data_IF_025607435163
#
_entry.id   IF_025607435163
#
_cell.length_a   1.000
_cell.length_b   1.000
_cell.length_c   1.000
_cell.angle_alpha   90.00
_cell.angle_beta   90.00
_cell.angle_gamma   90.00
#
_symmetry.space_group_name_H-M   'P 1'
#
loop_
_entity.id
_entity.type
_entity.pdbx_description
1 polymer ?
#
# COMPACT_ATOMS: atom_id res chain seq x y z
N UNK A 1 18.56 17.19 -29.31
CA UNK A 1 17.73 15.82 -29.66
C UNK A 1 16.79 15.49 -29.12
N UNK A 2 15.94 14.89 -29.56
CA UNK A 2 14.56 14.20 -29.05
C UNK A 2 15.12 13.10 -28.29
N UNK A 3 14.59 13.06 -26.86
CA UNK A 3 15.18 12.07 -26.01
C UNK A 3 14.73 10.90 -26.72
N UNK A 4 15.46 9.74 -26.92
CA UNK A 4 14.51 8.56 -27.40
C UNK A 4 13.80 8.12 -26.07
N UNK A 5 12.47 7.39 -26.38
CA UNK A 5 11.59 7.04 -25.96
C UNK A 5 11.87 5.55 -24.94
N UNK A 6 12.63 5.35 -23.52
CA UNK A 6 13.03 4.89 -22.78
C UNK A 6 12.04 3.28 -23.28
N UNK A 7 12.54 1.99 -23.50
CA UNK A 7 11.54 1.01 -23.56
C UNK A 7 11.52 0.27 -22.47
N UNK A 8 10.34 -0.69 -22.22
CA UNK A 8 10.63 -1.60 -20.92
C UNK A 8 11.21 -2.86 -20.96
N UNK A 9 12.26 -3.33 -20.29
CA UNK A 9 12.75 -4.73 -20.41
C UNK A 9 12.38 -5.42 -18.95
N UNK A 10 11.97 -7.16 -19.03
CA UNK A 10 11.70 -7.55 -18.04
C UNK A 10 12.15 -8.41 -17.37
N UNK A 11 11.61 -8.33 -15.99
CA UNK A 11 12.61 -9.25 -15.25
C UNK A 11 12.55 -10.49 -15.10
N UNK A 12 13.63 -11.31 -14.51
CA UNK A 12 13.75 -12.60 -14.72
C UNK A 12 12.77 -13.33 -13.95
N UNK A 13 12.62 -14.95 -14.10
CA UNK A 13 11.75 -15.32 -13.32
C UNK A 13 10.24 -15.08 -12.99
N UNK A 14 9.32 -14.30 -13.77
CA UNK A 14 8.38 -14.22 -13.89
C UNK A 14 7.35 -14.98 -12.53
N UNK A 15 6.41 -14.24 -11.84
CA UNK A 15 5.55 -15.06 -11.23
C UNK A 15 4.98 -16.31 -11.85
N UNK A 16 4.63 -17.35 -11.54
CA UNK A 16 3.80 -18.15 -11.99
C UNK A 16 1.91 -18.19 -12.29
N UNK A 17 1.73 -17.41 -11.44
CA UNK A 17 0.31 -17.01 -11.41
C UNK A 17 -0.25 -15.66 -11.31
N UNK A 18 -1.27 -15.17 -11.18
CA UNK A 18 -1.52 -13.50 -11.55
C UNK A 18 -0.36 -13.01 -10.00
N UNK A 19 -0.29 -11.50 -10.58
CA UNK A 19 0.42 -10.75 -9.81
C UNK A 19 0.05 -9.85 -9.08
N UNK A 20 0.04 -9.51 -8.03
CA UNK A 20 -1.19 -8.84 -6.88
C UNK A 20 -0.69 -7.44 -6.56
N UNK A 21 0.64 -7.68 -6.02
CA UNK A 21 1.17 -6.20 -6.04
C UNK A 21 2.97 -6.24 -6.14
N UNK A 22 3.37 -4.90 -6.29
CA UNK A 22 4.88 -4.75 -6.58
C UNK A 22 5.15 -3.24 -5.69
N UNK A 23 6.12 -3.65 -4.79
CA UNK A 23 6.70 -2.30 -3.83
C UNK A 23 8.45 -2.34 -3.92
N UNK A 24 8.94 -1.03 -4.31
CA UNK A 24 10.42 -1.27 -4.29
C UNK A 24 10.61 -1.23 -2.89
N UNK A 25 11.48 -1.54 -2.21
CA UNK A 25 11.88 -1.62 -0.44
C UNK A 25 12.37 -0.46 -0.76
N UNK A 26 12.38 0.13 0.87
CA UNK A 26 13.05 1.36 1.51
C UNK A 26 14.12 1.29 1.67
N UNK A 27 14.95 2.17 1.34
CA UNK A 27 16.65 2.83 1.64
C UNK A 27 17.07 2.00 2.92
N UNK A 28 17.84 1.86 3.66
CA UNK A 28 17.95 1.61 4.65
C UNK A 28 18.86 3.14 5.13
N UNK A 29 18.54 3.74 6.18
CA UNK A 29 19.46 4.96 6.69
C UNK A 29 20.46 4.83 6.76
N UNK A 30 21.15 4.01 7.16
CA UNK A 30 22.64 3.32 7.59
C UNK A 30 23.57 3.65 6.89
N UNK A 31 23.23 4.12 5.64
CA UNK A 31 24.26 4.63 4.14
C UNK A 31 24.35 5.96 3.90
N UNK A 32 25.90 6.38 4.44
CA UNK A 32 25.87 8.12 4.05
C UNK A 32 25.72 8.16 2.26
N UNK A 33 25.41 7.29 1.65
CA UNK A 33 24.97 7.15 -0.11
C UNK A 33 23.39 8.11 0.23
N UNK A 34 23.31 8.80 -0.68
CA UNK A 34 21.77 8.96 -0.63
C UNK A 34 20.88 7.79 -1.93
N UNK A 35 21.51 6.92 -2.28
CA UNK A 35 21.10 5.34 -2.86
C UNK A 35 19.49 5.22 -2.93
N UNK A 36 18.54 5.07 -3.86
CA UNK A 36 17.62 4.83 -3.65
C UNK A 36 18.15 2.60 -3.80
N UNK A 37 17.41 2.37 -2.73
CA UNK A 37 16.93 1.03 -2.38
C UNK A 37 16.80 0.59 -4.45
N UNK A 38 17.41 -0.77 -4.92
CA UNK A 38 17.20 -0.85 -6.35
C UNK A 38 16.35 -2.03 -5.93
N UNK A 39 16.10 -2.57 -4.47
CA UNK A 39 15.18 -3.78 -4.22
C UNK A 39 14.12 -3.71 -4.84
N UNK A 40 13.09 -4.72 -5.27
CA UNK A 40 11.80 -4.48 -5.73
C UNK A 40 10.87 -5.72 -5.53
N UNK A 41 9.74 -5.98 -4.65
CA UNK A 41 9.24 -6.77 -4.27
C UNK A 41 7.71 -7.39 -5.19
N UNK A 42 7.56 -8.54 -4.74
CA UNK A 42 6.59 -8.43 -5.80
C UNK A 42 5.74 -9.65 -5.39
N UNK A 43 4.24 -9.88 -4.57
CA UNK A 43 3.49 -11.03 -4.54
C UNK A 43 2.57 -11.61 -5.70
N UNK A 44 2.21 -12.54 -5.53
CA UNK A 44 1.14 -13.45 -6.27
C UNK A 44 0.11 -14.81 -5.84
N UNK A 45 -0.61 -14.71 -6.86
CA UNK A 45 -1.79 -16.03 -6.60
C UNK A 45 -1.11 -17.43 -6.38
N UNK A 46 0.01 -17.19 -6.80
CA UNK A 46 0.78 -18.79 -6.61
C UNK A 46 1.21 -19.10 -5.55
N UNK A 47 1.47 -17.63 -4.27
CA UNK A 47 1.40 -18.05 -2.55
C UNK A 47 3.15 -17.86 -2.19
N UNK A 48 3.62 -17.30 -3.82
CA UNK A 48 5.34 -17.05 -3.38
C UNK A 48 5.39 -15.65 -3.43
N UNK A 49 6.43 -14.69 -2.41
CA UNK A 49 7.03 -13.30 -2.79
C UNK A 49 8.21 -13.83 -3.67
N UNK A 50 8.26 -12.75 -4.27
CA UNK A 50 9.82 -12.52 -4.67
C UNK A 50 10.75 -11.67 -4.49
N UNK A 51 11.62 -11.03 -4.55
CA UNK A 51 12.32 -9.81 -4.39
C UNK A 51 13.52 -10.15 -5.83
N UNK A 52 13.38 -8.92 -6.46
CA UNK A 52 14.77 -8.93 -7.77
C UNK A 52 15.21 -7.17 -7.09
N UNK A 53 16.50 -7.42 -7.72
CA UNK A 53 17.49 -6.61 -7.68
C UNK A 53 17.88 -6.47 -9.20
N UNK A 54 17.57 -4.26 -8.99
CA UNK A 54 16.56 -3.43 -10.50
C UNK A 54 18.05 -2.48 -10.08
N UNK A 55 19.20 -2.91 -10.29
CA UNK A 55 20.34 -1.48 -10.16
C UNK A 55 20.17 -0.36 -11.33
N UNK A 56 20.27 0.63 -10.92
CA UNK A 56 20.02 1.69 -11.91
C UNK A 56 20.94 2.10 -13.43
N UNK A 57 22.09 1.49 -13.21
CA UNK A 57 23.35 1.35 -14.19
C UNK A 57 22.62 0.12 -15.54
N UNK A 58 23.32 0.01 -16.42
CA UNK A 58 23.29 -1.24 -16.97
C UNK A 58 23.41 -2.84 -16.60
N UNK A 59 23.17 -2.61 -15.39
CA UNK A 59 23.85 -3.86 -14.53
C UNK A 59 22.51 -4.79 -14.78
N UNK A 60 22.52 -6.27 -14.80
CA UNK A 60 21.50 -6.90 -15.37
C UNK A 60 20.92 -7.14 -13.69
N UNK A 61 19.55 -6.92 -14.04
CA UNK A 61 18.33 -7.20 -13.17
C UNK A 61 18.71 -8.73 -12.60
N UNK A 62 18.22 -9.01 -11.45
CA UNK A 62 18.49 -10.55 -10.95
C UNK A 62 17.02 -10.90 -10.34
N UNK A 63 16.92 -11.87 -9.98
CA UNK A 63 16.21 -12.96 -8.83
C UNK A 63 17.41 -12.83 -7.46
N UNK A 64 16.58 -11.91 -6.59
CA UNK A 64 17.52 -12.35 -5.04
C UNK A 64 16.78 -13.45 -4.46
N UNK A 65 15.35 -13.59 -4.22
CA UNK A 65 14.63 -14.25 -3.41
C UNK A 65 13.18 -14.54 -4.34
N UNK A 66 13.03 -16.02 -3.83
CA UNK A 66 11.83 -16.25 -4.05
C UNK A 66 11.47 -17.43 -2.86
N UNK A 67 10.08 -17.12 -2.14
CA UNK A 67 10.18 -17.76 -1.00
C UNK A 67 8.52 -17.70 -1.18
N UNK A 68 7.70 -19.03 -1.21
CA UNK A 68 7.14 -19.44 -0.66
C UNK A 68 6.46 -19.33 1.06
N UNK A 69 5.03 -18.38 0.77
CA UNK A 69 4.66 -17.84 2.13
C UNK A 69 4.08 -18.85 3.18
N UNK A 70 4.10 -20.23 2.39
CA UNK A 70 2.72 -21.24 3.13
C UNK A 70 1.20 -20.54 3.56
N UNK A 71 1.02 -20.15 2.22
CA UNK A 71 -0.58 -19.70 2.41
C UNK A 71 -1.13 -19.80 0.70
N UNK A 72 -2.34 -19.48 0.93
CA UNK A 72 -2.58 -19.57 -0.84
C UNK A 72 -2.44 -18.22 -1.69
N UNK A 73 -3.00 -17.86 -2.34
CA UNK A 73 -2.59 -16.45 -2.95
C UNK A 73 -2.66 -15.29 -1.54
N UNK A 74 -1.13 -14.67 -2.40
CA UNK A 74 -1.14 -13.21 -1.55
C UNK A 74 -1.61 -12.12 -2.49
N UNK A 75 -2.16 -11.11 -1.59
CA UNK A 75 -3.00 -9.79 -1.99
C UNK A 75 -2.43 -8.85 -1.95
N UNK A 76 -1.79 -8.42 -0.89
CA UNK A 76 -1.25 -7.18 -0.54
C UNK A 76 0.25 -7.55 0.02
N UNK A 77 1.31 -6.24 -0.10
CA UNK A 77 2.51 -6.25 0.24
C UNK A 77 2.84 -4.74 0.48
N UNK A 78 3.43 -4.65 2.09
CA UNK A 78 3.77 -3.53 2.72
C UNK A 78 5.44 -4.04 2.97
N UNK A 79 6.51 -2.93 3.04
CA UNK A 79 7.32 -3.05 3.67
C UNK A 79 8.01 -2.40 4.38
N UNK A 80 8.94 -2.32 5.21
CA UNK A 80 10.01 -1.18 5.99
C UNK A 80 11.09 -1.26 6.35
N UNK A 81 11.66 -0.14 6.74
CA UNK A 81 13.13 -0.38 6.81
C UNK A 81 13.65 -0.40 8.14
N UNK A 82 13.77 -2.04 8.87
CA UNK A 82 14.51 -2.34 9.83
C UNK A 82 16.00 -1.91 10.37
N UNK A 83 16.20 -1.66 11.44
CA UNK A 83 17.70 -1.80 11.70
C UNK A 83 18.53 -2.82 10.98
N UNK A 84 18.03 -3.98 10.92
CA UNK A 84 18.81 -5.48 10.51
C UNK A 84 18.31 -5.76 9.03
N UNK A 85 17.60 -4.75 8.48
CA UNK A 85 17.44 -4.75 6.84
C UNK A 85 15.77 -4.30 6.56
N UNK A 86 15.51 -4.44 5.08
CA UNK A 86 14.14 -4.42 4.91
C UNK A 86 13.59 -5.18 5.37
N UNK A 87 12.55 -5.55 6.34
CA UNK A 87 11.47 -6.28 6.17
C UNK A 87 9.83 -6.34 5.56
N UNK A 88 9.56 -7.35 5.35
CA UNK A 88 8.67 -7.14 4.23
C UNK A 88 7.13 -7.95 4.61
N UNK A 89 6.25 -7.49 4.20
CA UNK A 89 4.97 -8.16 4.80
C UNK A 89 3.91 -8.73 3.79
N UNK A 90 3.71 -9.32 4.05
CA UNK A 90 2.32 -10.36 3.08
C UNK A 90 0.88 -10.45 3.43
N UNK A 91 -0.16 -9.98 3.28
CA UNK A 91 -1.07 -10.37 3.20
C UNK A 91 -2.21 -11.70 2.71
N UNK A 92 -2.07 -12.88 2.97
CA UNK A 92 -2.67 -13.86 2.61
C UNK A 92 -4.45 -14.31 1.53
N UNK A 93 -4.97 -14.94 1.31
CA UNK A 93 -5.91 -15.48 1.07
C UNK A 93 -6.66 -16.12 2.18
N UNK A 94 -5.79 -16.68 2.91
CA UNK A 94 -6.05 -17.50 4.19
C UNK A 94 -5.92 -16.83 5.61
N UNK A 95 -6.24 -14.73 5.29
CA UNK A 95 -6.42 -13.93 6.28
C UNK A 95 -4.80 -13.28 6.88
N UNK A 96 -3.80 -14.52 6.94
CA UNK A 96 -2.37 -14.46 7.92
C UNK A 96 -1.84 -12.84 7.45
N UNK A 97 -1.33 -12.21 8.16
CA UNK A 97 -0.39 -11.41 7.89
C UNK A 97 1.06 -12.00 8.01
N UNK A 98 2.05 -12.42 7.24
CA UNK A 98 3.15 -12.87 7.54
C UNK A 98 4.00 -11.64 7.12
N UNK A 99 5.85 -11.78 8.12
CA UNK A 99 6.59 -11.05 7.93
C UNK A 99 7.58 -11.99 7.10
N UNK A 100 8.53 -11.80 6.36
CA UNK A 100 9.54 -12.06 5.70
C UNK A 100 10.99 -11.27 6.12
N UNK A 101 11.42 -11.56 6.57
CA UNK A 101 13.09 -10.92 6.77
C UNK A 101 13.99 -11.71 5.55
N UNK A 102 14.04 -10.43 4.69
CA UNK A 102 15.26 -10.47 3.33
C UNK A 102 16.66 -11.19 3.44
N UNK A 103 16.87 -10.98 4.85
CA UNK A 103 18.65 -11.24 5.20
C UNK A 103 18.97 -12.75 5.49
N UNK A 104 17.53 -12.88 6.24
CA UNK A 104 17.89 -14.64 7.08
C UNK A 104 16.07 -15.99 5.75
N UNK A 105 15.97 -15.14 5.17
CA UNK A 105 14.58 -15.55 4.46
C UNK A 105 13.65 -16.03 5.44
N UNK A 106 13.59 -16.15 6.50
CA UNK A 106 12.66 -16.24 7.56
C UNK A 106 11.20 -15.85 7.56
N UNK A 107 10.62 -16.55 7.58
CA UNK A 107 9.01 -16.29 7.53
C UNK A 107 8.13 -16.57 8.83
N UNK A 108 7.60 -15.45 9.28
CA UNK A 108 6.82 -15.52 10.70
C UNK A 108 5.24 -15.16 10.36
N UNK A 109 4.21 -15.77 11.55
CA UNK A 109 3.16 -14.81 11.32
C UNK A 109 3.02 -13.75 12.05
N UNK A 110 2.35 -12.50 11.83
CA UNK A 110 2.39 -11.32 12.19
C UNK A 110 0.98 -11.03 13.32
N UNK A 111 0.25 -12.09 12.34
CA UNK A 111 -1.45 -12.10 12.90
C UNK A 111 -2.38 -12.82 12.04
N UNK A 112 -3.49 -12.40 12.14
CA UNK A 112 -4.64 -13.22 11.58
C UNK A 112 -5.75 -12.60 11.37
N UNK A 113 -6.69 -12.52 10.10
CA UNK A 113 -8.14 -12.28 10.36
C UNK A 113 -9.02 -13.04 10.33
N UNK A 114 -9.65 -13.41 11.39
CA UNK A 114 -10.61 -14.61 12.22
C UNK A 114 -12.14 -13.75 11.76
N UNK A 115 -12.62 -13.00 11.21
CA UNK A 115 -13.80 -12.51 11.01
C UNK A 115 -14.50 -11.98 12.53
N UNK A 116 -15.46 -11.49 12.43
CA UNK A 116 -16.43 -10.42 13.30
C UNK A 116 -16.41 -11.66 14.66
N UNK A 117 -16.53 -11.87 15.70
CA UNK A 117 -16.89 -12.52 17.07
C UNK A 117 -16.51 -14.03 16.47
N UNK A 118 -15.78 -14.08 16.50
CA UNK A 118 -14.47 -15.34 16.78
C UNK A 118 -15.33 -16.78 16.24
N UNK A 119 -16.40 -16.49 15.40
CA UNK A 119 -17.20 -17.81 14.93
C UNK A 119 -16.79 -18.11 13.45
N UNK A 120 -15.89 -18.85 13.99
CA UNK A 120 -14.54 -19.58 12.50
C UNK A 120 -15.87 -20.83 13.07
N UNK A 121 -17.26 -20.55 11.76
CA UNK A 121 -18.35 -22.07 11.05
C UNK A 121 -16.68 -22.51 10.62
N UNK A 122 -16.49 -24.25 11.06
CA UNK A 122 -15.76 -24.72 10.88
C UNK A 122 -15.63 -25.36 9.21
N UNK A 123 -16.03 -24.79 8.63
CA UNK A 123 -16.86 -24.85 6.91
C UNK A 123 -15.92 -24.19 5.88
N UNK A 124 -15.74 -22.94 6.49
CA UNK A 124 -15.22 -21.69 5.50
C UNK A 124 -13.96 -21.18 5.75
N UNK A 125 -13.35 -20.55 4.83
CA UNK A 125 -11.79 -20.78 4.54
C UNK A 125 -12.21 -19.29 5.56
N UNK A 126 -10.73 -18.75 6.19
CA UNK A 126 -10.66 -17.24 6.42
C UNK A 126 -10.95 -16.57 5.79
N UNK A 127 -11.61 -15.34 6.28
CA UNK A 127 -11.36 -13.77 5.76
C UNK A 127 -10.11 -13.37 5.53
N UNK A 128 -9.72 -13.13 3.51
CA UNK A 128 -8.47 -12.59 3.03
C UNK A 128 -8.16 -11.11 4.01
N UNK A 129 -6.41 -11.22 4.18
CA UNK A 129 -6.11 -10.39 4.99
C UNK A 129 -5.47 -9.19 3.13
N UNK A 130 -6.36 -8.24 2.76
CA UNK A 130 -6.29 -8.15 1.58
C UNK A 130 -5.75 -7.02 1.26
N UNK A 131 -5.24 -5.94 2.40
CA UNK A 131 -4.73 -4.92 2.47
C UNK A 131 -3.93 -4.50 2.94
N UNK A 132 -2.52 -3.85 2.73
CA UNK A 132 -1.14 -3.60 3.83
C UNK A 132 -0.65 -2.60 3.90
N UNK A 133 -0.39 -1.92 4.98
CA UNK A 133 0.76 -0.48 5.06
C UNK A 133 1.60 -0.68 6.22
N UNK A 134 2.72 0.17 5.61
CA UNK A 134 3.64 -0.41 6.83
C UNK A 134 3.50 1.09 7.41
N UNK A 135 3.75 1.73 8.73
CA UNK A 135 3.09 2.82 9.28
C UNK A 135 4.71 3.32 9.80
N UNK A 136 5.84 3.44 9.06
CA UNK A 136 7.30 3.75 9.89
C UNK A 136 7.20 5.70 9.86
N UNK A 137 6.34 5.90 9.91
CA UNK A 137 6.16 7.52 10.47
C UNK A 137 6.38 7.62 11.97
N UNK A 138 5.29 6.36 12.36
CA UNK A 138 4.99 6.67 13.84
C UNK A 138 5.84 6.24 14.98
N UNK A 139 6.64 6.13 14.65
CA UNK A 139 8.18 5.89 15.20
C UNK A 139 8.08 4.56 16.06
N UNK A 140 7.27 3.51 15.24
CA UNK A 140 7.30 2.31 16.32
C UNK A 140 7.11 1.39 14.73
N UNK A 141 7.72 0.06 14.45
CA UNK A 141 7.50 -0.44 13.57
C UNK A 141 6.16 -1.31 13.62
N UNK A 142 5.01 -0.71 12.73
CA UNK A 142 3.74 -1.13 12.50
C UNK A 142 3.21 -1.53 11.60
N UNK A 143 2.46 -2.27 11.30
CA UNK A 143 2.16 -2.54 9.91
C UNK A 143 0.57 -2.59 10.15
N UNK A 144 0.09 -1.91 9.43
CA UNK A 144 -1.55 -1.43 9.35
C UNK A 144 -2.10 -2.55 8.37
N UNK A 145 -3.05 -3.21 8.81
CA UNK A 145 -4.26 -4.35 8.07
C UNK A 145 -5.16 -4.23 7.79
N UNK A 146 -6.01 -4.14 6.88
CA UNK A 146 -7.31 -4.53 6.57
C UNK A 146 -7.84 -5.89 5.62
N UNK A 147 -9.25 -6.50 6.02
CA UNK A 147 -9.50 -7.97 5.47
C UNK A 147 -11.33 -7.54 5.03
N UNK A 148 -11.21 -8.89 4.22
CA UNK A 148 -12.64 -9.45 4.17
C UNK A 148 -13.79 -9.75 5.18
N UNK A 149 -13.18 -9.38 6.38
CA UNK A 149 -14.12 -9.62 7.84
C UNK A 149 -14.73 -8.46 7.80
N UNK A 150 -13.98 -7.18 7.29
CA UNK A 150 -14.28 -6.07 7.48
C UNK A 150 -13.89 -5.10 8.97
N UNK A 151 -12.75 -6.05 9.28
CA UNK A 151 -11.80 -5.26 10.46
C UNK A 151 -10.47 -4.43 9.68
N UNK A 152 -10.30 -3.32 10.31
CA UNK A 152 -8.70 -3.37 10.65
C UNK A 152 -7.98 -3.42 11.71
N UNK A 153 -7.01 -3.70 11.40
CA UNK A 153 -5.41 -4.13 12.43
C UNK A 153 -4.49 -3.00 12.63
N UNK A 154 -4.10 -2.88 13.65
CA UNK A 154 -2.50 -2.40 13.77
C UNK A 154 -1.49 -3.01 14.30
N UNK A 155 -0.72 -3.86 14.23
CA UNK A 155 0.18 -5.09 14.15
C UNK A 155 1.83 -4.35 14.59
N UNK A 156 2.34 -4.27 15.91
CA UNK A 156 3.44 -4.13 16.39
C UNK A 156 4.50 -5.48 16.24
N UNK A 157 4.89 -5.33 15.13
CA UNK A 157 6.07 -6.22 14.73
C UNK A 157 7.25 -6.70 15.65
N UNK A 158 6.99 -5.57 16.73
CA UNK A 158 8.10 -6.02 17.31
C UNK A 158 7.72 -6.94 18.70
N UNK A 159 6.80 -7.26 18.93
CA UNK A 159 5.68 -8.13 19.81
C UNK A 159 5.78 -9.61 19.60
N UNK A 160 6.53 -10.39 19.66
CA UNK A 160 6.33 -12.17 19.34
C UNK A 160 4.89 -12.15 19.47
N UNK A 161 4.75 -13.06 18.30
CA UNK A 161 3.01 -13.25 18.77
C UNK A 161 3.28 -15.00 18.92
N UNK A 162 2.15 -15.24 19.99
CA UNK A 162 2.58 -16.97 20.76
C UNK A 162 2.41 -17.70 19.06
N UNK A 163 2.26 -18.77 19.37
CA UNK A 163 2.01 -20.24 18.12
C UNK A 163 0.93 -19.96 17.11
N UNK A 164 0.05 -18.64 17.35
CA UNK A 164 -0.52 -18.70 16.47
C UNK A 164 -1.06 -17.11 15.56
N UNK A 165 0.40 -16.06 15.66
CA UNK A 165 0.04 -14.96 16.19
C UNK A 165 -0.21 -13.91 16.55
N UNK A 166 0.70 -12.57 16.67
CA UNK A 166 -0.26 -11.74 17.64
C UNK A 166 -1.53 -11.10 17.88
N UNK A 167 -1.71 -10.41 18.65
CA UNK A 167 -3.08 -9.77 18.87
C UNK A 167 -2.71 -8.46 18.62
N UNK A 168 -3.77 -7.62 17.46
CA UNK A 168 -3.77 -6.25 17.37
C UNK A 168 -3.53 -5.33 18.12
N UNK A 169 -2.41 -4.78 17.98
CA UNK A 169 -2.26 -3.31 19.44
C UNK A 169 -3.67 -2.65 19.24
N UNK A 170 -4.30 -2.17 18.09
CA UNK A 170 -5.05 -1.22 17.90
C UNK A 170 -6.37 -2.19 17.10
N UNK A 171 -7.94 -1.33 16.50
CA UNK A 171 -8.32 -2.28 15.69
C UNK A 171 -9.40 -1.32 15.97
N UNK A 172 -10.28 -1.28 14.35
CA UNK A 172 -11.75 -0.69 14.13
C UNK A 172 -12.73 -1.67 13.07
N UNK A 173 -13.86 -1.30 13.56
CA UNK A 173 -14.41 -2.12 12.20
C UNK A 173 -14.89 -0.97 11.07
N UNK A 174 -14.96 -1.45 9.88
CA UNK A 174 -15.11 -1.18 8.71
C UNK A 174 -16.56 -1.15 8.40
N UNK A 175 -17.23 -0.81 7.57
CA UNK A 175 -18.36 -0.96 6.82
C UNK A 175 -18.86 -1.65 5.75
N UNK A 176 -17.44 -2.00 5.28
CA UNK A 176 -17.12 -3.04 4.29
C UNK A 176 -15.73 -4.13 4.26
N UNK A 177 -15.88 -4.57 3.42
CA UNK A 177 -14.70 -5.60 2.71
C UNK A 177 -13.84 -4.62 2.29
N UNK A 178 -12.11 -4.38 2.64
CA UNK A 178 -11.29 -3.91 2.72
C UNK A 178 -10.92 -4.07 1.04
N UNK A 179 -10.65 -3.56 -0.01
CA UNK A 179 -10.86 -3.30 -1.53
C UNK A 179 -9.38 -2.52 -1.75
N UNK A 180 -9.14 -1.26 -1.10
CA UNK A 180 -7.84 -0.88 -0.96
C UNK A 180 -7.82 0.01 0.03
N UNK A 181 -6.49 0.35 0.22
CA UNK A 181 -5.68 1.05 1.60
C UNK A 181 -4.30 1.75 1.37
N UNK A 182 -3.97 2.99 1.97
CA UNK A 182 -2.94 3.62 2.01
C UNK A 182 -3.02 4.41 3.06
N UNK A 183 -1.44 4.59 3.45
CA UNK A 183 -1.41 5.32 4.60
C UNK A 183 -0.37 6.78 4.22
N UNK A 184 -0.56 7.57 5.41
CA UNK A 184 0.32 8.89 4.90
C UNK A 184 1.29 8.82 5.40
N UNK A 185 2.50 9.19 4.44
CA UNK A 185 4.28 9.14 4.79
C UNK A 185 4.35 9.18 6.66
N UNK A 186 3.57 9.90 7.20
CA UNK A 186 3.77 10.13 8.89
C UNK A 186 3.11 8.98 9.51
N UNK A 187 2.48 8.25 8.87
CA UNK A 187 1.63 6.95 9.14
C UNK A 187 0.50 7.26 10.28
N UNK A 188 0.29 8.79 10.32
CA UNK A 188 -1.25 9.04 10.84
C UNK A 188 -2.20 8.78 10.52
N UNK A 189 -2.25 9.10 8.89
CA UNK A 189 -3.73 9.20 8.52
C UNK A 189 -3.96 7.71 7.39
N UNK A 190 -4.76 6.30 7.69
CA UNK A 190 -4.99 5.57 6.76
C UNK A 190 -6.56 5.74 6.33
N UNK A 191 -6.52 5.46 4.94
CA UNK A 191 -7.77 5.50 4.07
C UNK A 191 -8.10 3.89 4.17
N UNK A 192 -8.93 3.53 3.93
CA UNK A 192 -9.64 2.08 3.81
C UNK A 192 -10.76 1.83 2.55
N UNK A 193 -10.39 1.63 1.26
CA UNK A 193 -11.56 1.84 0.26
C UNK A 193 -12.00 0.77 0.36
N UNK A 194 -13.68 0.57 0.76
CA UNK A 194 -14.42 -0.75 1.28
C UNK A 194 -15.50 -1.12 0.57
N UNK A 195 -15.91 -1.95 0.30
CA UNK A 195 -17.20 -2.76 -0.50
C UNK A 195 -18.51 -1.44 0.00
N UNK A 196 -19.38 -1.21 -0.98
CA UNK A 196 -19.88 -0.33 -0.57
C UNK A 196 -19.71 1.15 -1.30
N UNK A 197 -18.59 1.36 -1.81
CA UNK A 197 -17.76 2.50 -2.91
C UNK A 197 -17.89 3.55 -1.19
N UNK A 198 -17.42 2.94 -0.06
CA UNK A 198 -16.85 3.95 0.92
C UNK A 198 -15.30 3.85 1.19
N UNK A 199 -15.01 5.38 1.77
CA UNK A 199 -13.69 5.40 1.94
C UNK A 199 -13.62 6.23 3.67
N UNK A 200 -12.97 5.10 4.21
CA UNK A 200 -13.05 5.06 5.67
C UNK A 200 -12.03 5.66 5.94
N UNK A 201 -11.74 6.90 6.27
CA UNK A 201 -10.37 7.70 7.33
C UNK A 201 -10.02 7.16 8.75
N UNK A 202 -9.02 6.74 8.80
CA UNK A 202 -8.72 6.43 10.33
C UNK A 202 -7.63 7.00 10.43
N UNK A 203 -7.51 7.55 11.90
CA UNK A 203 -6.48 8.30 12.40
C UNK A 203 -5.77 7.42 13.44
N UNK A 204 -4.45 7.01 13.56
CA UNK A 204 -3.62 6.70 14.10
C UNK A 204 -2.84 7.42 14.82
N UNK A 205 -2.91 6.80 16.54
CA UNK A 205 -2.72 7.79 17.35
C UNK A 205 -1.55 6.69 18.13
N UNK A 206 -0.40 7.75 18.77
CA UNK A 206 0.57 7.29 19.80
C UNK A 206 0.27 7.65 21.00
N UNK A 207 -0.30 7.49 21.96
CA UNK A 207 -0.91 8.21 23.06
C UNK A 207 0.07 7.33 24.53
N UNK A 208 -0.12 8.16 25.38
CA UNK A 208 0.50 8.15 26.63
C UNK A 208 -0.90 6.67 27.42
N UNK A 209 -0.14 5.34 27.84
CA UNK A 209 -0.95 4.63 28.50
C UNK A 209 -1.84 5.01 29.78
N UNK A 210 -2.66 5.40 29.75
CA UNK A 210 -3.92 5.70 30.99
C UNK A 210 -3.49 5.08 32.29
N UNK A 211 -2.56 5.20 32.95
CA UNK A 211 -2.24 4.93 33.91
C UNK A 211 -3.20 4.99 35.06
N UNK A 212 -4.19 3.65 34.90
CA UNK A 212 -5.23 3.54 36.05
C UNK A 212 -6.22 4.78 35.94
N UNK A 213 -7.45 4.37 35.66
CA UNK A 213 -8.78 4.82 36.27
C UNK A 213 -9.07 3.99 37.73
N UNK A 214 -7.92 4.42 38.46
CA UNK A 214 -7.85 4.02 39.97
C UNK A 214 -8.80 5.56 41.03
N UNK A 215 -9.89 4.60 41.37
CA UNK A 215 -10.81 5.76 42.57
C UNK A 215 -9.61 5.45 43.54
N UNK A 216 -9.29 6.74 44.11
CA UNK A 216 -8.32 7.38 45.19
C UNK A 216 -9.45 7.95 46.38
N UNK A 217 -9.83 7.07 47.38
CA UNK A 217 -10.15 7.42 48.66
C UNK A 217 -8.39 7.63 49.21
N UNK A 218 -8.69 9.00 49.91
CA UNK A 218 -7.31 9.19 51.04
C UNK A 218 -6.40 8.30 51.11
N UNK A 219 -4.86 8.35 51.41
CA UNK A 219 -4.39 9.24 52.84
C UNK A 219 -2.79 9.57 52.08
N UNK A 220 -2.18 9.85 53.16
CA UNK A 220 -0.91 10.80 53.03
C UNK A 220 0.48 10.12 53.36
N UNK A 221 1.41 9.76 52.61
CA UNK A 221 2.62 10.28 53.54
C UNK A 221 3.54 11.09 52.76
N UNK A 222 4.70 11.59 53.20
CA UNK A 222 5.77 12.38 52.39
C UNK A 222 6.80 11.64 51.30
N UNK A 223 7.47 12.47 50.85
CA UNK A 223 8.47 11.87 49.35
C UNK A 223 9.75 12.16 50.03
N UNK A 224 10.83 11.26 49.66
CA UNK A 224 12.39 10.91 49.87
C UNK A 224 12.62 11.45 48.12
N UNK A 225 13.52 11.80 48.22
CA UNK A 225 14.47 12.07 46.43
C UNK A 225 15.79 11.01 46.25
N UNK A 226 15.08 10.23 45.23
CA UNK A 226 16.47 9.42 44.34
C UNK A 226 15.55 8.14 43.81
N UNK A 227 15.11 8.36 42.55
CA UNK A 227 15.59 7.54 41.33
C UNK A 227 15.30 7.84 39.99
N UNK A 228 16.69 7.67 39.27
CA UNK A 228 16.55 8.00 38.00
C UNK A 228 16.14 7.45 37.15
N UNK A 229 14.74 7.29 37.02
CA UNK A 229 13.59 6.35 36.33
C UNK A 229 13.25 7.09 35.13
N UNK A 230 14.33 6.66 33.82
CA UNK A 230 13.96 6.54 32.84
C UNK A 230 12.83 5.63 32.48
N UNK A 231 11.55 6.21 32.55
CA UNK A 231 9.93 6.04 32.35
C UNK A 231 9.82 5.95 31.12
N UNK A 232 10.50 5.17 30.09
CA UNK A 232 9.80 4.62 29.27
C UNK A 232 8.35 4.41 29.14
N UNK A 233 7.18 5.67 29.56
CA UNK A 233 6.05 5.51 29.81
C UNK A 233 5.65 4.70 28.01
N UNK A 234 4.92 3.19 28.69
CA UNK A 234 4.39 2.34 27.36
C UNK A 234 3.62 3.21 26.59
N UNK A 235 3.45 3.79 25.42
CA UNK A 235 2.70 4.62 24.72
C UNK A 235 1.83 3.50 24.18
N UNK A 236 0.72 3.58 24.30
CA UNK A 236 -0.57 2.79 24.15
C UNK A 236 -0.67 3.01 22.01
N UNK A 237 -0.92 2.13 20.98
CA UNK A 237 -1.55 2.68 20.24
C UNK A 237 -3.20 2.63 19.96
N UNK A 238 -3.46 3.65 19.59
CA UNK A 238 -5.04 4.11 19.29
C UNK A 238 -5.56 4.08 17.98
N UNK A 239 -6.63 3.61 17.41
CA UNK A 239 -7.21 4.26 16.04
C UNK A 239 -8.38 4.53 15.81
N UNK A 240 -8.60 5.60 15.57
CA UNK A 240 -10.13 6.60 15.56
C UNK A 240 -10.53 6.57 14.03
N UNK A 241 -11.56 6.53 14.05
CA UNK A 241 -12.69 6.77 12.87
C UNK A 241 -12.78 7.96 12.55
N UNK A 242 -12.36 8.66 11.99
CA UNK A 242 -12.26 10.43 11.59
C UNK A 242 -13.87 10.57 10.88
N UNK A 243 -13.76 9.67 9.58
CA UNK A 243 -15.08 9.97 8.53
C UNK A 243 -15.30 8.78 7.97
N UNK A 244 -16.29 8.24 7.92
CA UNK A 244 -16.61 6.94 6.34
C UNK A 244 -17.80 7.91 5.62
N UNK A 245 -17.01 7.81 4.22
CA UNK A 245 -17.94 8.82 2.92
C UNK A 245 -18.15 7.85 1.93
N UNK A 246 -18.98 7.93 1.51
CA UNK A 246 -18.85 7.50 -0.16
C UNK A 246 -18.12 8.11 -1.02
N UNK A 247 -17.77 7.22 -1.96
CA UNK A 247 -16.82 7.77 -2.88
C UNK A 247 -17.46 8.68 -4.17
N UNK A 248 -17.00 9.54 -4.56
CA UNK A 248 -17.20 10.57 -5.59
C UNK A 248 -17.60 9.66 -7.57
N UNK A 249 -17.61 8.19 -7.35
CA UNK A 249 -17.25 7.48 -8.17
C UNK A 249 -18.59 6.48 -7.90
N UNK A 250 -19.14 6.21 -9.17
CA UNK A 250 -20.32 5.32 -9.16
C UNK A 250 -20.62 3.84 -8.88
N UNK A 251 -19.29 3.61 -9.45
CA UNK A 251 -19.14 1.72 -9.56
C UNK A 251 -17.97 1.76 -8.60
N UNK A 252 -17.82 0.19 -8.30
CA UNK A 252 -17.08 -0.43 -7.32
C UNK A 252 -15.35 0.01 -7.28
N UNK A 253 -14.84 0.58 -6.30
CA UNK A 253 -13.72 1.03 -5.96
C UNK A 253 -12.41 -0.30 -6.01
N UNK A 254 -11.53 0.21 -7.02
CA UNK A 254 -10.76 -1.37 -7.06
C UNK A 254 -8.97 -0.33 -6.28
N UNK A 255 -8.77 0.90 -6.51
CA UNK A 255 -7.88 0.98 -5.65
C UNK A 255 -7.84 2.50 -5.05
N UNK A 256 -7.05 3.05 -3.85
CA UNK A 256 -7.06 4.12 -3.76
C UNK A 256 -5.50 4.49 -3.02
N UNK A 257 -5.10 5.80 -3.25
CA UNK A 257 -3.58 6.65 -2.94
C UNK A 257 -4.01 7.74 -2.27
N UNK A 258 -3.49 7.80 -0.78
CA UNK A 258 -3.45 9.31 -0.34
C UNK A 258 -2.20 10.03 -0.97
N UNK A 259 -2.51 11.26 -1.63
CA UNK A 259 -1.38 12.34 -2.22
C UNK A 259 -1.05 13.18 -1.63
N UNK A 260 -0.01 13.79 -1.37
CA UNK A 260 -0.10 15.37 -0.84
C UNK A 260 0.65 15.98 -1.80
N UNK A 261 0.04 16.90 -2.33
CA UNK A 261 0.46 18.02 -3.59
C UNK A 261 0.79 19.45 -2.95
N UNK A 262 1.71 20.07 -3.14
CA UNK A 262 1.92 21.60 -2.36
C UNK A 262 0.56 22.07 -1.92
N UNK A 263 0.57 22.24 -0.46
CA UNK A 263 -0.39 22.65 0.47
C UNK A 263 -2.40 22.01 0.23
N UNK A 264 -1.96 20.69 0.17
CA UNK A 264 -3.01 19.68 -0.18
C UNK A 264 -3.29 18.57 -0.14
N UNK A 265 -4.01 17.63 0.94
CA UNK A 265 -3.85 16.54 1.01
C UNK A 265 -4.83 15.87 0.69
N UNK A 266 -5.28 14.48 0.03
CA UNK A 266 -6.13 13.74 -0.82
C UNK A 266 -5.88 12.74 -1.02
N UNK A 267 -7.22 12.34 -1.75
CA UNK A 267 -7.00 10.54 -2.40
C UNK A 267 -7.63 10.63 -3.81
N UNK A 268 -6.57 9.72 -4.49
CA UNK A 268 -6.69 9.06 -6.04
C UNK A 268 -7.91 7.83 -5.67
N UNK A 269 -8.72 7.26 -6.04
CA UNK A 269 -9.44 6.11 -6.45
C UNK A 269 -9.68 5.95 -7.28
N UNK A 270 -9.20 5.19 -7.69
CA UNK A 270 -9.32 4.02 -9.28
C UNK A 270 -10.56 3.17 -9.35
N UNK A 271 -11.55 3.44 -9.77
CA UNK A 271 -12.77 2.47 -9.87
C UNK A 271 -12.55 1.26 -11.38
N UNK A 272 -13.36 0.69 -11.62
CA UNK A 272 -13.79 -0.55 -12.36
C UNK A 272 -14.33 0.13 -13.96
N UNK A 273 -15.23 1.09 -13.75
CA UNK A 273 -15.57 1.62 -14.95
C UNK A 273 -14.41 2.85 -15.42
N UNK A 274 -13.65 2.39 -15.40
CA UNK A 274 -12.25 2.88 -16.61
C UNK A 274 -12.30 5.24 -15.55
N UNK A 275 -12.29 4.93 -15.23
CA UNK A 275 -12.21 6.60 -14.01
C UNK A 275 -11.11 6.37 -12.91
N UNK A 276 -10.92 7.64 -12.17
CA UNK A 276 -10.32 8.06 -11.31
C UNK A 276 -10.49 9.64 -10.37
N UNK A 277 -11.24 9.44 -9.23
CA UNK A 277 -11.52 10.58 -8.40
C UNK A 277 -10.48 10.85 -7.63
N UNK A 278 -10.41 12.32 -7.74
CA UNK A 278 -9.28 13.21 -6.48
C UNK A 278 -10.56 13.68 -5.74
N UNK A 279 -10.05 13.64 -4.45
CA UNK A 279 -10.80 14.05 -3.63
C UNK A 279 -10.13 14.38 -2.50
N UNK A 280 -10.47 15.88 -1.91
CA UNK A 280 -9.48 16.46 -0.98
C UNK A 280 -10.39 15.99 0.15
N UNK A 281 -9.18 15.98 1.08
CA UNK A 281 -9.75 15.88 2.62
C UNK A 281 -10.07 17.61 3.85
N UNK A 282 -10.33 17.93 2.89
CA UNK A 282 -11.09 19.65 3.48
C UNK A 282 -12.18 19.12 4.67
N UNK A 283 -12.93 18.22 4.04
CA UNK A 283 -14.52 17.84 4.55
C UNK A 283 -14.17 17.01 5.75
N UNK A 284 -13.29 16.60 6.09
CA UNK A 284 -12.04 15.46 7.18
C UNK A 284 -11.70 16.43 8.45
N UNK A 285 -11.72 17.81 7.94
CA UNK A 285 -10.77 18.59 9.22
C UNK A 285 -9.68 18.62 9.11
N UNK A 286 -9.18 17.75 8.03
CA UNK A 286 -7.53 18.21 7.22
C UNK A 286 -7.85 19.33 6.29
N UNK A 287 -7.39 21.01 6.28
CA UNK A 287 -7.31 21.92 5.91
C UNK A 287 -6.12 22.00 4.36
N UNK A 288 -6.84 21.44 3.45
CA UNK A 288 -6.54 21.16 2.27
C UNK A 288 -6.73 22.83 1.60
N UNK A 289 -5.61 23.11 0.88
CA UNK A 289 -5.68 24.38 0.29
C UNK A 289 -7.25 25.13 -1.12
N UNK A 290 -7.97 24.05 -0.62
CA UNK A 290 -8.85 24.79 -0.89
C UNK A 290 -9.62 23.71 -2.48
N UNK A 291 -8.89 22.65 -2.81
CA UNK A 291 -8.81 21.97 -3.96
C UNK A 291 -10.42 21.77 -4.00
N UNK A 292 -11.48 21.73 -5.46
CA UNK A 292 -12.77 21.11 -5.52
C UNK A 292 -12.23 19.67 -6.43
N UNK A 293 -13.28 18.55 -5.59
CA UNK A 293 -13.49 17.11 -5.84
C UNK A 293 -13.73 17.00 -7.79
N UNK A 294 -13.12 16.36 -8.13
CA UNK A 294 -13.13 15.91 -9.57
C UNK A 294 -12.74 14.35 -10.26
N UNK A 295 -13.49 14.02 -11.13
CA UNK A 295 -13.21 12.74 -11.12
C UNK A 295 -12.58 12.88 -13.19
N UNK A 296 -12.10 12.01 -13.72
CA UNK A 296 -11.53 11.87 -15.31
C UNK A 296 -11.71 10.64 -15.51
N UNK A 297 -11.96 10.49 -16.84
CA UNK A 297 -12.46 9.33 -17.63
C UNK A 297 -10.70 8.90 -17.78
N UNK A 298 -10.61 7.53 -17.80
CA UNK A 298 -8.97 6.77 -18.03
C UNK A 298 -9.37 5.27 -18.46
N UNK A 299 -8.26 4.58 -19.18
CA UNK A 299 -8.72 3.12 -19.67
C UNK A 299 -9.44 3.08 -20.54
N UNK A 300 -10.10 3.82 -21.69
CA UNK A 300 -10.73 3.47 -22.51
C UNK A 300 -10.39 3.57 -23.81
N UNK A 301 -10.90 2.46 -24.86
CA UNK A 301 -10.58 2.20 -26.06
C UNK A 301 -12.10 1.75 -26.85
N UNK A 302 -12.07 2.71 -27.58
CA UNK A 302 -13.13 3.57 -28.46
C UNK A 302 -14.37 3.54 -27.57
N UNK A 303 -15.27 2.38 -27.03
CA UNK A 303 -16.20 2.72 -26.58
C UNK A 303 -16.36 1.46 -24.93
N UNK A 304 -15.34 0.67 -25.72
CA UNK A 304 -14.63 -0.59 -23.98
C UNK A 304 -14.15 0.41 -22.86
N UNK A 305 -14.49 -0.39 -21.89
CA UNK A 305 -14.06 0.61 -20.64
C UNK A 305 -13.81 -0.25 -19.81
N UNK A 306 -12.30 0.08 -19.45
CA UNK A 306 -11.45 -1.29 -18.59
C UNK A 306 -11.47 -0.47 -16.79
N UNK A 307 -11.10 -1.72 -15.67
CA UNK A 307 -11.29 -1.02 -14.51
C UNK A 307 -9.75 -0.31 -14.29
N UNK A 308 -9.46 0.53 -13.67
CA UNK A 308 -8.73 0.75 -13.29
C UNK A 308 -7.89 -0.11 -11.81
N UNK A 309 -6.76 -0.65 -12.21
CA UNK A 309 -6.48 -1.72 -11.56
C UNK A 309 -5.37 -1.54 -10.34
N UNK A 310 -4.32 -0.31 -10.78
CA UNK A 310 -3.38 0.12 -9.49
C UNK A 310 -3.59 1.71 -10.00
N UNK A 311 -2.92 2.70 -9.09
CA UNK A 311 -2.38 3.86 -9.07
C UNK A 311 -1.44 3.99 -8.11
N UNK A 312 -0.10 4.52 -8.89
CA UNK A 312 1.07 5.13 -7.58
C UNK A 312 1.64 6.49 -7.96
N UNK A 313 2.07 7.15 -7.22
CA UNK A 313 2.41 8.38 -6.81
C UNK A 313 3.77 8.58 -7.55
N UNK A 314 4.15 9.27 -8.12
CA UNK A 314 5.41 9.86 -8.62
C UNK A 314 6.13 10.58 -7.36
N UNK A 315 7.02 10.06 -6.48
CA UNK A 315 7.84 10.26 -5.13
C UNK A 315 8.56 11.99 -5.30
N UNK A 316 8.86 11.98 -6.55
CA UNK A 316 9.34 14.08 -6.35
C UNK A 316 8.40 14.52 -7.00
N UNK A 317 7.53 14.37 -7.76
CA UNK A 317 6.77 15.28 -8.22
C UNK A 317 5.32 15.52 -7.94
N UNK A 318 4.28 14.67 -7.24
CA UNK A 318 3.41 14.92 -7.06
C UNK A 318 2.24 14.50 -8.10
N UNK A 319 2.46 14.05 -9.07
CA UNK A 319 2.15 13.02 -9.95
C UNK A 319 1.44 12.17 -10.21
N UNK A 320 0.55 11.37 -10.71
CA UNK A 320 0.09 9.68 -10.40
C UNK A 320 0.13 9.32 -11.73
N UNK A 321 0.74 7.96 -11.47
CA UNK A 321 0.43 6.70 -12.82
C UNK A 321 -0.50 5.87 -12.92
N UNK A 322 -1.46 5.86 -13.51
CA UNK A 322 -2.81 4.35 -13.62
C UNK A 322 -2.37 3.53 -14.30
N UNK A 323 -2.48 2.29 -14.33
CA UNK A 323 -2.64 0.67 -14.47
C UNK A 323 -3.65 0.86 -14.86
N UNK A 324 -4.52 0.38 -15.97
CA UNK A 324 -5.40 -0.47 -16.24
C UNK A 324 -5.82 -1.71 -17.03
N UNK A 325 -7.06 -2.34 -17.25
CA UNK A 325 -6.94 -3.85 -17.71
C UNK A 325 -6.82 -3.56 -19.54
N UNK A 326 -6.84 -2.37 -20.03
CA UNK A 326 -6.46 -2.06 -21.14
C UNK A 326 -5.19 -2.29 -21.63
N UNK A 327 -4.21 -2.52 -20.37
CA UNK A 327 -2.71 -3.10 -20.56
C UNK A 327 -2.19 -1.89 -20.86
N UNK A 328 -2.35 -0.74 -20.72
CA UNK A 328 -1.35 0.63 -21.02
C UNK A 328 -1.32 1.33 -18.80
N UNK A 329 -0.26 2.09 -19.23
CA UNK A 329 -0.15 2.77 -18.11
C UNK A 329 0.19 4.57 -18.53
N UNK A 330 -0.47 5.24 -17.92
CA UNK A 330 -0.51 6.73 -17.98
C UNK A 330 -0.40 7.31 -17.13
N UNK A 331 0.46 8.81 -17.12
CA UNK A 331 0.63 9.61 -15.97
C UNK A 331 -0.08 10.78 -16.57
N UNK A 332 -0.42 11.21 -15.11
CA UNK A 332 -1.38 11.98 -14.88
C UNK A 332 -1.15 13.78 -13.85
N UNK A 333 -1.08 15.05 -14.39
CA UNK A 333 -1.02 15.92 -13.09
C UNK A 333 -2.38 16.29 -12.65
N UNK A 334 -2.81 15.81 -11.57
CA UNK A 334 -3.73 15.57 -10.54
C UNK A 334 -4.11 17.58 -10.48
N UNK A 335 -2.81 18.11 -10.13
CA UNK A 335 -3.03 19.13 -9.63
C UNK A 335 -3.65 20.32 -10.81
N UNK A 336 -3.26 20.00 -12.09
CA UNK A 336 -3.54 20.73 -13.24
C UNK A 336 -4.91 19.93 -13.99
N UNK A 337 -5.27 18.74 -13.63
CA UNK A 337 -6.11 17.55 -14.15
C UNK A 337 -5.87 17.84 -15.93
N UNK A 338 -4.56 17.34 -15.77
CA UNK A 338 -3.98 17.08 -17.29
C UNK A 338 -3.69 15.72 -17.55
N UNK A 339 -3.46 15.10 -18.60
CA UNK A 339 -3.01 13.63 -19.06
C UNK A 339 -1.76 14.04 -19.21
N UNK A 340 -0.55 13.63 -19.08
CA UNK A 340 0.52 13.82 -19.41
C UNK A 340 1.03 12.78 -20.27
N UNK A 341 1.40 11.63 -19.81
CA UNK A 341 2.18 10.61 -21.61
C UNK A 341 1.27 9.66 -21.13
N UNK A 342 1.31 8.54 -22.32
CA UNK A 342 1.19 6.96 -22.15
C UNK A 342 2.66 6.71 -22.26
N UNK A 343 3.23 6.05 -21.19
CA UNK A 343 4.56 5.83 -20.73
C UNK A 343 4.76 3.91 -21.25
N UNK A 344 3.77 3.01 -21.10
CA UNK A 344 3.60 1.89 -21.14
C UNK A 344 2.41 1.76 -22.45
N UNK A 345 2.62 -0.13 -22.86
CA UNK A 345 1.37 -0.16 -23.31
C UNK A 345 2.30 -2.09 -22.98
N UNK A 346 1.42 -2.77 -22.25
CA UNK A 346 1.75 -4.16 -22.36
C UNK A 346 0.89 -5.24 -22.55
N UNK A 347 1.20 -6.73 -22.97
CA UNK A 347 0.54 -7.38 -23.28
C UNK A 347 -0.87 -7.49 -23.00
N UNK A 348 -0.74 -7.48 -21.54
CA UNK A 348 -2.23 -7.52 -20.91
C UNK A 348 -2.64 -6.52 -19.85
N UNK A 349 -3.01 -6.86 -19.02
CA UNK A 349 -3.80 -5.83 -18.58
C UNK A 349 -2.78 -5.60 -16.81
N UNK A 350 -2.77 -4.59 -16.46
CA UNK A 350 -2.25 -3.66 -15.73
C UNK A 350 -2.73 -3.91 -13.95
N UNK A 351 -1.67 -5.03 -13.59
CA UNK A 351 -2.00 -5.27 -11.97
C UNK A 351 -1.80 -4.36 -10.87
N UNK A 352 -0.46 -4.27 -10.97
CA UNK A 352 0.34 -3.43 -10.42
C UNK A 352 1.08 -2.29 -10.93
N UNK A 353 1.68 -1.59 -10.17
CA UNK A 353 2.32 -0.37 -10.25
C UNK A 353 3.53 0.37 -9.07
N UNK A 354 4.70 0.23 -9.64
CA UNK A 354 5.25 0.93 -8.25
C UNK A 354 6.51 1.58 -8.29
N UNK A 355 7.02 3.11 -8.40
CA UNK A 355 8.10 3.64 -8.86
C UNK A 355 8.82 3.58 -7.57
N UNK A 356 10.31 3.53 -8.24
CA UNK A 356 11.28 3.46 -7.45
C UNK A 356 11.49 4.66 -6.36
N UNK A 357 12.37 4.47 -5.14
CA UNK A 357 12.13 5.88 -4.73
C UNK A 357 12.78 7.57 -4.96
N UNK A 358 13.69 7.50 -6.20
CA UNK A 358 13.76 8.86 -6.46
C UNK A 358 12.60 9.18 -8.09
N UNK A 359 11.97 7.93 -8.24
CA UNK A 359 10.96 8.28 -9.06
C UNK A 359 11.61 8.06 -10.66
N UNK A 360 12.92 7.98 -11.01
CA UNK A 360 13.16 7.67 -12.36
C UNK A 360 12.85 6.42 -12.99
N UNK A 361 12.24 5.75 -12.50
CA UNK A 361 11.77 3.76 -12.62
C UNK A 361 10.48 3.78 -12.62
N UNK A 362 9.90 3.28 -13.09
CA UNK A 362 8.42 2.44 -12.60
C UNK A 362 8.60 0.71 -13.03
N UNK A 363 7.95 0.17 -11.93
CA UNK A 363 7.57 -1.12 -11.99
C UNK A 363 6.21 -1.56 -12.84
N UNK A 364 6.35 -2.40 -13.64
CA UNK A 364 4.67 -2.57 -14.14
C UNK A 364 4.66 -4.17 -14.37
N UNK A 365 3.64 -4.41 -13.47
CA UNK A 365 3.27 -5.88 -13.24
C UNK A 365 2.38 -6.09 -14.46
N UNK A 366 2.09 -6.62 -15.55
CA UNK A 366 1.49 -6.82 -16.71
C UNK A 366 0.94 -8.85 -16.60
N UNK A 367 -0.02 -8.84 -15.88
CA UNK A 367 -0.85 -10.15 -15.31
C UNK A 367 -2.46 -9.74 -15.68
N UNK A 368 -2.83 -10.67 -16.27
CA UNK A 368 -4.38 -11.04 -16.35
C UNK A 368 -5.58 -10.42 -14.91
N UNK A 369 -5.75 -9.40 -15.22
CA UNK A 369 -6.90 -9.31 -13.38
C UNK A 369 -8.36 -10.17 -13.37
N UNK A 370 -8.22 -11.12 -14.70
CA UNK A 370 -10.36 -11.62 -14.56
C UNK A 370 -11.08 -10.65 -15.07
N UNK A 371 -10.63 -9.60 -15.63
CA UNK A 371 -11.81 -8.48 -16.01
C UNK A 371 -12.94 -9.44 -16.72
N UNK A 372 -12.23 -10.27 -17.63
CA UNK A 372 -13.67 -11.24 -18.63
C UNK A 372 -14.08 -12.46 -18.36
N UNK A 373 -13.71 -12.57 -17.12
CA UNK A 373 -13.71 -14.27 -16.51
C UNK A 373 -12.47 -14.96 -16.88
N UNK A 374 -12.37 -16.41 -17.02
CA UNK A 374 -11.60 -17.51 -17.49
C UNK A 374 -11.41 -17.29 -18.73
N UNK A 375 -10.13 -17.03 -19.28
CA UNK A 375 -9.96 -17.16 -20.82
C UNK A 375 -8.14 -17.16 -20.62
N UNK A 376 -7.71 -18.02 -21.81
CA UNK A 376 -6.32 -17.30 -22.36
C UNK A 376 -5.70 -16.01 -22.74
N UNK A 377 -4.39 -15.79 -21.80
CA UNK A 377 -4.11 -14.86 -21.84
C UNK A 377 -2.41 -15.09 -21.99
N UNK A 378 -1.93 -13.52 -22.39
CA UNK A 378 -0.68 -13.61 -22.34
C UNK A 378 0.15 -13.63 -20.59
N UNK A 379 1.31 -14.54 -20.92
CA UNK A 379 1.94 -14.74 -19.61
C UNK A 379 2.04 -13.77 -19.07
N UNK A 380 2.39 -14.01 -17.01
CA UNK A 380 2.73 -12.83 -16.38
C UNK A 380 3.92 -12.20 -16.43
N UNK A 381 3.71 -11.15 -16.07
CA UNK A 381 5.41 -10.32 -16.65
C UNK A 381 5.26 -9.16 -15.87
N UNK A 382 6.76 -8.74 -15.17
CA UNK A 382 7.42 -7.65 -14.79
C UNK A 382 8.35 -7.02 -15.30
N UNK A 383 8.20 -5.98 -15.91
CA UNK A 383 8.80 -4.80 -16.77
C UNK A 383 9.23 -3.56 -15.64
N UNK A 384 10.50 -3.19 -15.54
CA UNK A 384 10.92 -2.09 -15.52
C UNK A 384 11.19 -1.19 -16.71
N UNK A 385 10.97 -0.16 -16.33
CA UNK A 385 11.11 0.91 -18.12
C UNK A 385 11.29 2.46 -16.69
N UNK A 386 13.02 2.94 -17.49
CA UNK A 386 12.86 4.25 -17.28
C UNK A 386 12.05 5.55 -17.31
N UNK A 387 11.70 6.36 -17.01
CA UNK A 387 10.60 7.49 -16.64
C UNK A 387 11.05 8.73 -17.20
N UNK A 388 10.96 9.10 -18.40
CA UNK A 388 11.47 10.66 -18.43
C UNK A 388 11.08 11.85 -18.09
N UNK A 389 11.68 12.95 -17.51
CA UNK A 389 11.59 14.18 -16.50
C UNK A 389 9.62 14.70 -16.97
N UNK A 390 10.08 14.68 -18.50
CA UNK A 390 8.69 15.10 -19.32
C UNK A 390 7.81 14.41 -19.52
N UNK A 391 7.71 13.08 -19.06
CA UNK A 391 6.45 12.19 -18.75
C UNK A 391 5.60 12.19 -17.41
N UNK A 392 6.16 12.73 -16.52
CA UNK A 392 6.08 12.74 -15.12
C UNK A 392 5.81 14.21 -14.37
N UNK A 393 6.62 15.51 -14.76
CA UNK A 393 6.85 16.95 -14.17
C UNK A 393 5.72 17.30 -14.43
N UNK A 394 4.86 18.04 -13.74
CA UNK A 394 3.94 18.77 -13.69
C UNK A 394 4.22 19.92 -14.90
N UNK A 395 2.68 20.09 -15.81
CA UNK A 395 2.84 21.24 -17.09
C UNK A 395 2.55 22.76 -16.10
N UNK A 396 3.74 23.68 -16.77
CA UNK A 396 3.49 25.02 -16.14
C UNK A 396 2.01 25.53 -16.61
N UNK A 397 1.33 25.64 -15.33
CA UNK A 397 0.07 26.59 -15.66
C UNK A 397 0.21 27.92 -16.55
N UNK A 398 -0.29 27.77 -17.99
CA UNK A 398 -0.13 28.53 -18.71
C UNK A 398 -1.52 29.63 -18.83
#
# INVERSE_FOLDING_TARGET
>A
MAQQTPEPFSLPSPPNDGITSLLYLPSSSSSSSSSSSTLLASTSWDGALRVHDVPPDAGASRLVLSRAMGSGPLLSLAASSGEGGAMIYAGGSDGAVRRLDVATSTVDVVGRHSGVGGTSSSSLSPPAASCLSSLDGIGRDVVASAGWDREFHLWDVRTEGGDGGGKPVASATLQGKAFGMDASRDGRIVVVATSGRRNCFLDVRRLPSSAGAGKSTSTSTSPSPADDDNDDHELAMEVEQLVDRESSLKYQTRCVKLFGIPNSVGIAVGSIEGRVAIEYMDDVGIKSGGGKKYAFKCHRVGETIYPVNAIALHPVHGTLATGGADGTVVTWDAANKKKLSVVAKCPTSISALAFNGDGTRIAIASSYTFEEGERDHPREEIYVRDVLESEVMPKSKK
#
